data_IF_938555968233
#
_entry.id   IF_938555968233
#
_cell.length_a   1.000
_cell.length_b   1.000
_cell.length_c   1.000
_cell.angle_alpha   90.00
_cell.angle_beta   90.00
_cell.angle_gamma   90.00
#
_symmetry.space_group_name_H-M   'P 1'
#
loop_
_entity.id
_entity.type
_entity.pdbx_description
1 polymer ?
#
# COMPACT_ATOMS: atom_id res chain seq x y z
N UNK A 1 6.21 53.32 12.79
CA UNK A 1 7.12 52.82 13.36
C UNK A 1 7.24 52.52 14.64
N UNK A 2 7.09 51.79 15.26
CA UNK A 2 7.30 51.44 16.71
C UNK A 2 8.67 51.24 17.07
N UNK A 3 9.67 51.33 17.83
CA UNK A 3 10.75 50.50 18.18
C UNK A 3 10.55 49.16 19.15
N UNK A 4 10.90 47.91 18.48
CA UNK A 4 10.94 46.60 18.65
C UNK A 4 11.98 46.26 19.65
N UNK A 5 11.55 46.18 20.51
CA UNK A 5 12.37 45.32 22.05
C UNK A 5 12.69 44.61 22.01
N UNK A 6 13.92 43.89 21.22
CA UNK A 6 13.94 43.00 20.63
C UNK A 6 14.39 41.78 21.93
N UNK A 7 15.21 42.33 22.75
CA UNK A 7 15.07 41.76 24.28
C UNK A 7 13.71 41.05 24.61
N UNK A 8 12.29 41.63 24.21
CA UNK A 8 11.05 40.78 24.32
C UNK A 8 10.90 39.61 23.75
N UNK A 9 11.59 39.30 22.75
CA UNK A 9 11.04 38.46 21.49
C UNK A 9 12.00 36.93 22.15
N UNK A 10 12.81 36.80 22.70
CA UNK A 10 13.58 35.96 23.13
C UNK A 10 12.99 34.24 23.18
N UNK A 11 11.12 34.97 23.60
CA UNK A 11 10.60 33.51 24.52
C UNK A 11 8.88 33.46 23.69
N UNK A 12 9.30 33.99 22.50
CA UNK A 12 7.94 33.78 21.18
C UNK A 12 8.44 33.39 19.92
N UNK A 13 8.02 33.04 18.79
CA UNK A 13 7.46 32.19 17.65
C UNK A 13 7.65 33.54 16.45
N UNK A 14 9.09 33.67 15.95
CA UNK A 14 8.99 34.36 14.90
C UNK A 14 9.24 33.91 13.64
N UNK A 15 8.56 34.83 13.20
CA UNK A 15 8.60 34.29 11.74
C UNK A 15 9.21 35.40 10.75
N UNK A 16 10.22 34.53 10.28
CA UNK A 16 11.47 35.47 9.40
C UNK A 16 11.22 35.16 7.73
N UNK A 17 10.96 36.19 6.84
CA UNK A 17 10.54 35.46 5.78
C UNK A 17 12.01 36.60 4.95
N UNK A 18 12.53 35.79 4.03
CA UNK A 18 13.74 36.05 3.31
C UNK A 18 13.79 35.75 2.08
N UNK A 19 14.29 36.66 0.72
CA UNK A 19 14.29 36.46 -0.82
C UNK A 19 15.51 36.23 -1.25
N UNK A 20 15.60 35.21 -2.05
CA UNK A 20 16.97 35.36 -2.56
C UNK A 20 17.15 36.29 -3.92
N UNK A 21 17.97 36.95 -4.02
CA UNK A 21 18.53 38.09 -4.97
C UNK A 21 19.63 38.08 -5.65
N UNK A 22 19.95 37.30 -6.57
CA UNK A 22 21.78 37.48 -7.07
C UNK A 22 22.62 36.07 -6.28
N UNK A 23 21.53 35.22 -6.21
CA UNK A 23 22.51 33.93 -5.46
C UNK A 23 23.05 34.43 -3.74
N UNK A 24 22.00 35.54 -3.36
CA UNK A 24 22.23 35.88 -1.63
C UNK A 24 20.92 35.76 -1.25
N UNK A 25 20.82 35.59 -0.05
CA UNK A 25 19.60 35.91 0.92
C UNK A 25 19.51 36.89 1.38
N UNK A 26 18.43 37.83 0.98
CA UNK A 26 18.04 39.09 1.34
C UNK A 26 16.82 38.88 2.38
N UNK A 27 17.01 39.52 3.69
CA UNK A 27 15.56 39.68 4.88
C UNK A 27 14.48 40.46 4.00
N UNK A 28 13.38 40.03 3.99
CA UNK A 28 12.50 40.71 3.56
C UNK A 28 11.72 41.10 4.71
N UNK A 29 10.95 40.13 5.63
CA UNK A 29 10.12 40.58 7.09
C UNK A 29 10.51 39.55 8.13
N UNK A 30 10.45 40.57 9.30
CA UNK A 30 10.20 39.61 10.74
C UNK A 30 8.87 39.99 10.80
N UNK A 31 7.92 38.73 11.02
CA UNK A 31 6.82 38.98 11.79
C UNK A 31 7.16 37.74 13.48
N UNK A 32 6.64 38.71 14.41
CA UNK A 32 6.26 38.58 15.43
C UNK A 32 5.03 38.82 16.46
N UNK A 33 4.34 37.50 17.15
CA UNK A 33 3.01 38.16 17.99
C UNK A 33 3.35 38.11 19.51
N UNK A 34 3.26 39.59 19.42
CA UNK A 34 3.68 40.19 20.35
C UNK A 34 2.51 40.49 21.58
N UNK A 35 2.16 39.84 22.99
CA UNK A 35 1.40 39.50 23.47
C UNK A 35 1.37 41.45 24.85
N UNK A 36 0.32 41.87 24.30
CA UNK A 36 0.53 43.63 25.45
C UNK A 36 -0.55 42.69 26.52
N UNK A 37 -0.17 42.92 27.96
CA UNK A 37 -0.94 42.43 28.97
C UNK A 37 -1.46 44.48 29.46
N UNK A 38 -2.64 44.29 29.54
CA UNK A 38 -3.31 45.43 29.80
C UNK A 38 -4.41 44.95 31.38
N UNK A 39 -4.21 45.81 32.10
CA UNK A 39 -4.86 45.41 33.04
C UNK A 39 -6.21 46.42 33.16
N UNK A 40 -7.30 46.51 32.81
CA UNK A 40 -8.17 47.64 33.13
C UNK A 40 -9.96 47.49 33.55
N UNK A 41 -10.16 47.84 34.99
CA UNK A 41 -11.42 47.89 35.51
C UNK A 41 -12.58 48.10 34.17
N UNK A 42 -13.63 47.25 34.70
CA UNK A 42 -14.47 47.22 33.64
C UNK A 42 -15.25 48.59 33.40
N UNK A 43 -15.23 49.67 32.29
CA UNK A 43 -16.18 50.14 32.62
C UNK A 43 -17.99 49.65 32.15
N UNK A 44 -18.33 50.77 32.61
CA UNK A 44 -20.10 50.10 33.11
C UNK A 44 -21.37 50.14 31.76
N UNK A 45 -20.70 50.62 30.22
CA UNK A 45 -21.40 50.41 29.30
C UNK A 45 -20.82 49.98 28.06
N UNK A 46 -21.84 49.03 27.24
CA UNK A 46 -21.31 47.99 26.67
C UNK A 46 -20.85 49.11 25.33
N UNK A 47 -19.48 49.03 24.92
CA UNK A 47 -18.85 48.72 23.85
C UNK A 47 -18.67 47.53 22.83
N UNK A 48 -19.38 47.47 21.83
CA UNK A 48 -18.83 46.87 20.71
C UNK A 48 -17.62 45.89 20.67
N UNK A 49 -17.20 44.66 21.17
CA UNK A 49 -16.44 44.29 21.54
C UNK A 49 -15.67 43.11 20.24
N UNK A 50 -14.19 43.67 19.68
CA UNK A 50 -13.61 43.06 18.77
C UNK A 50 -12.43 41.96 19.62
N UNK A 51 -12.25 42.33 21.28
CA UNK A 51 -11.61 41.19 22.14
C UNK A 51 -11.71 40.31 22.51
N UNK A 52 -10.94 39.08 22.37
CA UNK A 52 -11.28 37.54 22.87
C UNK A 52 -10.79 37.64 24.37
N UNK A 53 -11.56 37.06 25.41
CA UNK A 53 -11.15 37.04 26.83
C UNK A 53 -11.19 35.43 27.25
N UNK A 54 -9.68 35.56 27.88
CA UNK A 54 -9.43 34.12 28.05
C UNK A 54 -9.00 34.12 29.64
N UNK A 55 -9.02 32.81 29.83
CA UNK A 55 -9.38 32.64 31.60
C UNK A 55 -7.25 32.55 31.89
N UNK A 56 -6.67 32.40 33.20
CA UNK A 56 -5.77 32.19 33.96
C UNK A 56 -5.01 30.71 33.11
N UNK A 57 -5.51 30.36 32.38
CA UNK A 57 -5.03 28.59 31.92
C UNK A 57 -5.13 28.91 30.24
N UNK A 58 -5.35 30.00 29.29
CA UNK A 58 -5.43 30.18 28.02
C UNK A 58 -6.82 29.78 27.36
N UNK A 59 -7.38 29.23 27.98
CA UNK A 59 -8.78 28.92 27.29
C UNK A 59 -9.49 30.38 27.32
N UNK A 60 -10.43 30.56 25.66
CA UNK A 60 -11.41 31.18 25.36
C UNK A 60 -12.53 30.99 26.36
N UNK A 61 -12.90 32.81 26.50
CA UNK A 61 -14.26 32.24 27.53
C UNK A 61 -15.23 33.49 27.10
N UNK A 62 -16.62 32.99 27.25
CA UNK A 62 -17.42 34.30 27.59
C UNK A 62 -17.93 35.49 28.49
N UNK A 63 -17.73 36.49 28.43
CA UNK A 63 -17.83 37.40 29.78
C UNK A 63 -19.53 37.12 30.65
N UNK A 64 -19.54 36.93 32.00
CA UNK A 64 -20.06 36.79 32.81
C UNK A 64 -20.08 38.09 33.81
N UNK A 65 -21.38 38.84 33.66
CA UNK A 65 -21.30 39.69 34.94
C UNK A 65 -21.64 39.21 36.26
N UNK A 66 -20.59 39.41 36.89
CA UNK A 66 -20.58 39.23 38.20
C UNK A 66 -19.42 39.82 39.26
N UNK A 67 -20.04 40.33 40.44
CA UNK A 67 -19.80 41.48 41.41
C UNK A 67 -18.44 41.44 41.70
N UNK A 68 -17.55 40.47 42.21
CA UNK A 68 -16.15 40.72 42.54
C UNK A 68 -15.37 40.75 41.44
N UNK A 69 -14.47 41.78 41.23
CA UNK A 69 -13.44 41.49 40.53
C UNK A 69 -12.25 40.86 40.63
N UNK A 70 -12.70 40.04 39.79
CA UNK A 70 -10.82 39.26 38.92
C UNK A 70 -10.50 39.85 37.91
N UNK A 71 -9.39 40.15 38.16
CA UNK A 71 -8.59 41.03 37.26
C UNK A 71 -8.89 39.70 35.96
N UNK A 72 -9.29 40.69 34.51
CA UNK A 72 -9.03 40.32 33.56
C UNK A 72 -8.15 40.77 32.80
N UNK A 73 -7.41 39.61 31.96
CA UNK A 73 -6.19 39.83 31.07
C UNK A 73 -6.77 40.35 29.34
N UNK A 74 -6.92 41.44 29.22
CA UNK A 74 -7.06 41.78 27.72
C UNK A 74 -5.94 41.19 26.81
N UNK A 75 -5.75 40.78 25.87
CA UNK A 75 -4.87 40.44 24.61
C UNK A 75 -5.03 40.99 23.50
N UNK A 76 -4.44 41.81 22.89
CA UNK A 76 -4.61 42.76 21.96
C UNK A 76 -3.42 42.54 20.28
N UNK A 77 -3.89 41.96 19.49
CA UNK A 77 -2.88 41.52 18.35
C UNK A 77 -2.02 42.41 17.63
N UNK A 78 -0.98 42.85 17.80
CA UNK A 78 -0.72 43.77 17.41
C UNK A 78 0.94 43.45 16.42
N UNK A 79 0.51 43.82 15.11
CA UNK A 79 1.42 43.46 13.59
C UNK A 79 2.72 44.41 14.41
N UNK A 80 4.00 43.68 14.16
CA UNK A 80 5.21 44.70 14.10
C UNK A 80 5.30 44.58 12.22
N UNK A 81 5.45 46.10 11.60
CA UNK A 81 5.34 46.84 11.05
C UNK A 81 6.85 46.55 10.14
N UNK A 82 6.89 46.67 9.04
CA UNK A 82 7.81 46.82 7.90
C UNK A 82 9.02 47.33 7.87
N UNK A 83 10.27 47.15 8.08
CA UNK A 83 11.44 48.40 8.04
C UNK A 83 11.62 48.69 6.73
N UNK A 84 11.75 50.49 7.18
CA UNK A 84 12.01 51.38 6.51
C UNK A 84 13.16 52.06 7.01
N UNK A 85 14.73 51.23 6.70
CA UNK A 85 15.60 52.05 7.87
C UNK A 85 16.72 50.57 7.98
N UNK A 86 17.85 51.07 7.14
CA UNK A 86 18.62 50.18 6.80
C UNK A 86 19.65 49.72 8.27
N UNK A 87 19.65 48.84 9.05
CA UNK A 87 20.25 48.11 10.20
C UNK A 87 20.57 46.65 9.45
N UNK A 88 22.25 46.76 9.04
CA UNK A 88 22.54 45.42 8.61
C UNK A 88 22.77 44.58 9.65
N UNK A 89 22.34 43.54 9.61
CA UNK A 89 21.81 42.68 10.45
C UNK A 89 23.20 41.38 10.19
N UNK A 90 24.31 41.95 10.79
CA UNK A 90 25.62 41.31 10.87
C UNK A 90 25.28 39.74 11.88
N UNK A 91 24.72 38.57 11.84
CA UNK A 91 24.45 37.93 12.11
C UNK A 91 24.58 36.82 11.63
N UNK A 92 25.08 35.65 11.42
CA UNK A 92 25.62 34.48 10.62
C UNK A 92 24.23 33.62 10.82
N UNK A 93 23.22 33.48 9.84
CA UNK A 93 22.38 32.33 9.79
C UNK A 93 23.13 31.23 9.40
N UNK A 94 23.52 30.53 10.97
CA UNK A 94 24.28 29.46 10.79
C UNK A 94 23.68 28.33 9.96
N UNK A 95 22.84 28.09 9.70
CA UNK A 95 22.04 27.17 9.25
C UNK A 95 20.60 27.14 8.45
N UNK A 96 20.41 26.92 7.43
CA UNK A 96 18.91 27.27 6.72
C UNK A 96 19.05 25.77 6.93
N UNK A 97 17.86 24.87 7.12
CA UNK A 97 17.84 23.51 6.65
C UNK A 97 16.64 23.41 5.61
N UNK A 98 16.79 23.52 4.57
CA UNK A 98 15.93 22.71 3.32
C UNK A 98 15.34 21.34 4.20
N UNK A 99 13.87 21.63 4.12
CA UNK A 99 13.21 20.66 4.86
C UNK A 99 13.24 19.20 4.39
N UNK A 100 12.65 19.09 3.13
CA UNK A 100 12.64 17.66 2.80
C UNK A 100 13.54 17.98 1.40
N UNK A 101 14.68 17.13 1.16
CA UNK A 101 14.92 17.54 -0.74
C UNK A 101 14.33 16.65 -1.12
N UNK A 102 13.66 16.64 -2.16
CA UNK A 102 13.11 15.93 -3.40
C UNK A 102 14.10 16.08 -4.64
N UNK A 103 14.26 14.59 -4.92
CA UNK A 103 15.46 14.88 -6.12
C UNK A 103 15.10 13.69 -7.27
N UNK A 104 14.78 13.88 -8.40
CA UNK A 104 14.71 12.66 -9.61
C UNK A 104 16.43 12.10 -9.62
N UNK A 105 16.81 11.11 -9.78
CA UNK A 105 17.28 10.34 -9.64
C UNK A 105 17.66 9.94 -10.95
N UNK A 106 18.97 9.89 -11.77
CA UNK A 106 19.29 9.49 -13.03
C UNK A 106 19.10 8.30 -13.36
N UNK A 107 19.23 6.95 -12.30
CA UNK A 107 18.70 5.48 -12.47
C UNK A 107 16.89 5.70 -12.06
N UNK A 108 16.19 5.57 -12.47
CA UNK A 108 14.91 5.15 -12.41
C UNK A 108 15.03 3.79 -11.31
N UNK A 109 15.63 3.47 -10.42
CA UNK A 109 16.02 2.14 -9.93
C UNK A 109 14.92 2.80 -8.46
N UNK A 110 13.65 2.34 -7.91
CA UNK A 110 13.45 3.09 -7.00
C UNK A 110 13.15 4.49 -6.33
N UNK A 111 11.98 4.81 -5.56
CA UNK A 111 12.36 5.95 -5.00
C UNK A 111 12.75 5.20 -3.25
N UNK A 112 13.38 6.40 -2.93
CA UNK A 112 14.23 6.12 -1.02
C UNK A 112 14.03 7.18 -0.78
N UNK A 113 13.68 7.30 0.44
CA UNK A 113 13.66 7.93 1.66
C UNK A 113 14.87 8.27 2.26
N UNK A 114 15.78 8.99 2.36
CA UNK A 114 17.02 9.17 3.03
C UNK A 114 16.82 9.72 3.68
N UNK A 115 16.24 9.30 5.98
CA UNK A 115 16.03 9.75 6.97
C UNK A 115 17.39 11.07 7.39
N UNK A 116 17.29 11.99 7.64
CA UNK A 116 19.03 12.31 8.27
C UNK A 116 19.29 11.73 10.18
N UNK A 117 20.77 11.49 9.63
CA UNK A 117 21.51 10.72 10.85
C UNK A 117 20.79 9.38 11.20
N UNK A 118 20.37 8.75 9.93
CA UNK A 118 19.55 7.24 9.82
C UNK A 118 20.53 6.46 10.16
N UNK A 119 22.23 6.26 10.43
CA UNK A 119 23.41 5.65 10.39
C UNK A 119 24.06 6.45 11.86
N UNK A 120 23.57 7.21 12.33
CA UNK A 120 24.58 8.15 13.01
C UNK A 120 24.29 9.01 13.90
N UNK A 121 24.23 8.10 15.51
CA UNK A 121 23.14 8.91 16.83
C UNK A 121 23.82 10.27 17.04
N UNK A 122 25.01 10.55 16.69
CA UNK A 122 25.53 12.10 16.68
C UNK A 122 25.21 13.12 16.17
N UNK A 123 24.34 12.83 15.24
CA UNK A 123 23.67 13.78 14.34
C UNK A 123 22.59 14.18 15.52
N UNK A 124 22.06 15.66 15.24
CA UNK A 124 21.28 16.32 15.87
C UNK A 124 19.87 16.36 15.21
N UNK A 125 18.88 15.85 15.76
CA UNK A 125 17.44 15.78 15.36
C UNK A 125 17.56 14.69 14.03
N UNK A 126 18.62 13.82 14.21
CA UNK A 126 18.66 12.70 13.74
C UNK A 126 17.86 11.45 13.66
N UNK A 127 17.23 10.31 12.87
CA UNK A 127 16.39 9.92 12.77
C UNK A 127 17.34 8.64 14.26
N UNK A 128 18.58 8.41 14.25
CA UNK A 128 19.31 7.44 14.77
C UNK A 128 19.19 7.75 16.83
N UNK A 129 19.28 9.59 16.63
CA UNK A 129 19.03 9.95 17.83
C UNK A 129 18.01 9.87 18.37
N UNK A 130 16.70 9.97 17.66
CA UNK A 130 15.34 10.53 18.06
C UNK A 130 14.89 9.10 19.03
N UNK A 131 14.16 9.22 19.56
CA UNK A 131 13.20 8.25 20.81
C UNK A 131 13.38 7.07 19.89
N UNK A 132 12.97 5.50 20.85
CA UNK A 132 12.61 4.25 20.13
C UNK A 132 11.32 5.00 19.26
N UNK A 133 10.59 5.06 20.01
CA UNK A 133 8.65 5.32 19.29
C UNK A 133 8.55 6.03 17.73
N UNK A 134 9.34 6.75 18.12
CA UNK A 134 9.55 7.80 16.81
C UNK A 134 10.30 7.33 15.66
N UNK A 135 11.64 6.29 16.31
CA UNK A 135 11.82 5.38 14.77
C UNK A 135 11.45 4.20 14.45
N UNK A 136 10.86 3.85 15.91
CA UNK A 136 9.70 2.37 15.46
C UNK A 136 8.67 2.79 13.90
N UNK A 137 8.07 3.82 14.37
CA UNK A 137 6.71 4.77 13.48
C UNK A 137 7.58 4.87 12.11
N UNK A 138 8.35 5.25 12.16
CA UNK A 138 9.27 6.00 10.58
C UNK A 138 9.65 4.32 9.93
N UNK A 139 10.14 3.55 10.65
CA UNK A 139 10.11 2.20 10.02
C UNK A 139 9.60 1.87 9.62
N UNK A 140 8.19 1.24 10.28
CA UNK A 140 6.61 1.38 9.81
C UNK A 140 6.35 1.51 8.74
N UNK A 141 6.66 2.71 8.89
CA UNK A 141 5.43 3.82 7.67
C UNK A 141 6.17 3.19 5.95
N UNK A 142 7.43 3.29 5.78
CA UNK A 142 7.33 2.20 4.44
C UNK A 142 6.75 0.95 4.17
N UNK A 143 6.80 0.34 5.37
CA UNK A 143 5.93 -1.38 4.76
C UNK A 143 4.50 -1.06 5.28
N UNK A 144 4.27 -0.33 5.98
CA UNK A 144 2.64 0.07 6.25
C UNK A 144 1.84 1.01 4.78
N UNK A 145 2.40 2.18 4.31
CA UNK A 145 2.34 2.33 3.14
C UNK A 145 2.19 1.27 2.10
N UNK A 146 2.92 0.57 1.72
CA UNK A 146 3.17 -0.64 0.64
C UNK A 146 1.49 -1.77 0.71
N UNK A 147 1.09 -1.90 2.22
CA UNK A 147 0.20 -2.09 2.25
C UNK A 147 -1.53 -1.54 1.95
N UNK A 148 -1.09 -0.12 2.53
CA UNK A 148 -2.38 0.70 2.18
C UNK A 148 -2.21 0.70 0.74
N UNK A 149 -0.91 0.92 -0.58
CA UNK A 149 -0.92 1.02 -1.54
C UNK A 149 -2.25 -0.57 -2.04
N UNK A 150 -1.91 -1.82 -1.70
CA UNK A 150 -2.26 -3.23 -1.59
C UNK A 150 -3.78 -2.71 -1.58
N UNK A 151 -4.50 -2.25 -0.52
CA UNK A 151 -5.66 -2.33 -0.22
C UNK A 151 -6.42 -1.72 -0.76
N UNK A 152 -5.76 -0.29 -1.43
CA UNK A 152 -6.14 0.34 -2.43
C UNK A 152 -7.05 0.05 -3.70
N UNK A 153 -5.58 -0.31 -4.18
CA UNK A 153 -5.52 -0.97 -5.84
C UNK A 153 -6.09 -2.20 -5.69
N UNK A 154 -6.42 -3.13 -4.95
CA UNK A 154 -7.53 -4.17 -4.69
C UNK A 154 -8.99 -3.37 -4.69
N UNK A 155 -8.97 -2.60 -3.69
CA UNK A 155 -10.39 -1.83 -4.02
C UNK A 155 -10.53 -0.98 -5.38
N UNK A 156 -10.04 -0.96 -5.89
CA UNK A 156 -9.89 -0.42 -7.35
C UNK A 156 -10.34 -2.00 -8.22
N UNK A 157 -9.78 -2.46 -8.12
CA UNK A 157 -10.24 -4.11 -8.68
C UNK A 157 -11.32 -4.24 -8.70
N UNK A 158 -11.78 -4.57 -7.49
CA UNK A 158 -13.71 -4.86 -6.81
C UNK A 158 -14.46 -3.97 -7.56
N UNK A 159 -13.97 -2.62 -7.49
CA UNK A 159 -15.00 -1.92 -8.09
C UNK A 159 -15.26 -1.65 -9.67
N UNK A 160 -13.92 -2.14 -10.22
CA UNK A 160 -14.10 -2.34 -11.57
C UNK A 160 -14.62 -3.40 -12.09
N UNK A 161 -14.55 -4.77 -11.40
CA UNK A 161 -14.96 -6.26 -11.84
C UNK A 161 -16.49 -5.79 -11.03
N UNK A 162 -17.09 -4.84 -10.57
CA UNK A 162 -18.53 -4.39 -9.75
C UNK A 162 -18.87 -6.00 -8.84
N UNK A 163 -17.69 -6.78 -8.39
CA UNK A 163 -18.25 -6.96 -7.74
C UNK A 163 -16.95 -8.76 -7.43
N UNK A 164 -17.11 -9.66 -6.66
CA UNK A 164 -16.17 -10.39 -6.06
C UNK A 164 -16.87 -12.07 -6.42
N UNK A 165 -15.98 -13.13 -6.82
CA UNK A 165 -15.99 -14.35 -6.17
C UNK A 165 -16.04 -14.69 -4.84
N UNK A 166 -17.31 -15.31 -4.02
CA UNK A 166 -17.33 -15.78 -2.62
C UNK A 166 -17.39 -17.52 -3.07
N UNK A 167 -17.01 -17.72 -1.95
CA UNK A 167 -16.86 -19.07 -1.54
C UNK A 167 -17.64 -19.95 -1.00
N UNK A 168 -18.55 -20.87 -1.40
CA UNK A 168 -19.57 -21.50 0.04
C UNK A 168 -19.31 -21.31 1.09
N UNK A 169 -20.15 -21.66 2.25
CA UNK A 169 -19.72 -22.08 3.72
C UNK A 169 -18.90 -22.93 3.71
N UNK A 170 -18.00 -24.13 4.64
CA UNK A 170 -17.64 -24.84 4.69
C UNK A 170 -18.23 -26.00 4.71
N UNK A 171 -19.82 -25.70 5.37
CA UNK A 171 -20.97 -27.09 5.65
C UNK A 171 -21.95 -26.80 5.15
N UNK A 172 -21.50 -26.17 3.42
CA UNK A 172 -22.79 -26.47 2.56
C UNK A 172 -23.22 -27.44 2.23
N UNK A 173 -23.83 -28.21 2.25
CA UNK A 173 -24.50 -29.48 1.60
C UNK A 173 -25.22 -29.87 0.73
N UNK A 174 -24.94 -29.44 -0.63
CA UNK A 174 -25.88 -29.31 -1.88
C UNK A 174 -25.07 -29.40 -2.99
N UNK A 175 -25.99 -29.75 -4.18
CA UNK A 175 -24.69 -29.41 -5.44
C UNK A 175 -24.71 -28.37 -5.62
N UNK A 176 -23.21 -28.38 -5.94
CA UNK A 176 -22.27 -26.97 -6.14
C UNK A 176 -22.33 -26.99 -7.93
N UNK A 177 -22.32 -25.42 -7.69
CA UNK A 177 -22.14 -24.68 -9.35
C UNK A 177 -20.50 -25.17 -9.61
N UNK A 178 -20.31 -25.60 -10.80
CA UNK A 178 -18.90 -25.32 -11.31
C UNK A 178 -18.53 -23.98 -11.81
N UNK A 179 -18.14 -22.96 -11.32
CA UNK A 179 -17.83 -21.75 -11.76
C UNK A 179 -16.62 -21.82 -12.35
N UNK A 180 -15.99 -21.78 -13.61
CA UNK A 180 -14.85 -21.28 -14.02
C UNK A 180 -14.38 -19.98 -13.49
N UNK A 181 -13.24 -20.21 -13.02
CA UNK A 181 -12.70 -18.81 -12.63
C UNK A 181 -11.26 -19.02 -13.44
N UNK A 182 -10.78 -19.42 -14.04
CA UNK A 182 -9.56 -19.17 -15.08
C UNK A 182 -10.01 -19.86 -16.50
N UNK A 183 -9.60 -19.16 -17.22
CA UNK A 183 -9.32 -20.11 -18.40
C UNK A 183 -7.81 -19.39 -18.94
N UNK A 184 -7.22 -20.91 -19.58
CA UNK A 184 -5.57 -20.50 -19.87
C UNK A 184 -5.42 -20.15 -21.24
N UNK A 185 -4.62 -19.20 -21.51
CA UNK A 185 -4.55 -18.68 -22.76
C UNK A 185 -4.07 -19.65 -23.63
N UNK A 186 -4.22 -19.40 -24.97
CA UNK A 186 -3.93 -21.13 -25.90
C UNK A 186 -4.45 -22.72 -25.84
N UNK A 187 -5.15 -22.70 -24.56
CA UNK A 187 -5.91 -23.33 -24.25
C UNK A 187 -6.78 -24.02 -25.16
N UNK A 188 -7.25 -25.70 -24.96
CA UNK A 188 -8.18 -26.59 -25.58
C UNK A 188 -9.29 -25.28 -25.14
N UNK A 189 -9.74 -25.02 -24.11
CA UNK A 189 -10.91 -24.16 -23.47
C UNK A 189 -10.89 -22.92 -23.93
N UNK A 190 -9.95 -22.15 -24.08
CA UNK A 190 -10.09 -20.91 -24.94
C UNK A 190 -10.56 -21.02 -26.28
N UNK A 191 -9.85 -22.12 -26.93
CA UNK A 191 -10.31 -22.21 -28.15
C UNK A 191 -11.41 -22.34 -28.48
N UNK A 192 -12.31 -23.40 -27.75
CA UNK A 192 -13.44 -23.37 -27.95
C UNK A 192 -14.80 -22.74 -27.69
N UNK A 193 -14.24 -21.45 -26.86
CA UNK A 193 -14.52 -20.28 -26.57
C UNK A 193 -15.21 -20.34 -25.33
N UNK A 194 -15.04 -21.23 -24.17
CA UNK A 194 -15.34 -21.17 -22.92
C UNK A 194 -14.37 -19.77 -22.01
N UNK A 195 -15.11 -19.39 -21.35
CA UNK A 195 -14.45 -18.02 -20.57
C UNK A 195 -15.10 -17.85 -19.13
N UNK A 196 -14.00 -17.18 -18.35
CA UNK A 196 -14.02 -17.24 -17.10
C UNK A 196 -15.42 -16.16 -16.39
N UNK A 197 -16.02 -17.08 -15.84
CA UNK A 197 -17.69 -16.74 -15.51
C UNK A 197 -18.59 -17.91 -15.73
N UNK A 198 -18.05 -18.77 -17.24
CA UNK A 198 -19.34 -20.02 -17.08
C UNK A 198 -19.39 -21.12 -16.07
N UNK A 199 -20.68 -21.24 -15.39
CA UNK A 199 -20.89 -22.20 -15.10
C UNK A 199 -21.15 -23.62 -16.07
N UNK A 200 -20.61 -24.58 -15.73
CA UNK A 200 -20.74 -26.16 -16.11
C UNK A 200 -21.65 -26.71 -15.25
N UNK A 201 -22.69 -26.97 -16.35
CA UNK A 201 -23.29 -27.75 -15.93
C UNK A 201 -23.39 -29.59 -16.10
N UNK A 202 -23.40 -29.79 -17.39
CA UNK A 202 -23.40 -30.89 -17.84
C UNK A 202 -22.12 -31.54 -18.91
N UNK A 203 -21.68 -32.74 -18.85
CA UNK A 203 -20.72 -33.32 -19.66
C UNK A 203 -21.14 -34.33 -20.51
N UNK A 204 -21.06 -34.40 -22.23
CA UNK A 204 -21.81 -35.47 -22.55
C UNK A 204 -23.72 -36.00 -21.95
N UNK A 205 -23.94 -35.07 -21.80
CA UNK A 205 -25.52 -35.11 -21.29
C UNK A 205 -25.06 -35.29 -19.56
N UNK A 206 -24.61 -35.83 -19.61
CA UNK A 206 -24.22 -35.76 -17.72
C UNK A 206 -24.24 -35.16 -16.81
N UNK A 207 -25.43 -34.74 -15.94
CA UNK A 207 -25.30 -33.38 -14.74
C UNK A 207 -24.14 -33.62 -14.06
N UNK A 208 -23.02 -32.19 -13.80
CA UNK A 208 -21.57 -32.35 -12.94
C UNK A 208 -21.99 -31.52 -12.04
N UNK A 209 -22.16 -32.70 -10.67
CA UNK A 209 -22.43 -32.00 -9.53
C UNK A 209 -21.24 -31.43 -8.54
N UNK A 210 -20.06 -31.69 -8.72
CA UNK A 210 -18.75 -31.25 -8.62
C UNK A 210 -17.77 -30.78 -9.13
N UNK A 211 -16.43 -30.39 -8.53
CA UNK A 211 -15.72 -30.26 -9.08
C UNK A 211 -14.83 -31.51 -9.42
N UNK A 212 -14.74 -32.48 -8.84
CA UNK A 212 -14.05 -34.23 -8.97
C UNK A 212 -14.66 -34.89 -9.95
N UNK A 213 -15.61 -34.98 -10.28
CA UNK A 213 -16.34 -35.72 -11.33
C UNK A 213 -16.35 -35.08 -12.68
N UNK A 214 -16.39 -33.16 -12.65
CA UNK A 214 -15.61 -32.54 -14.41
C UNK A 214 -13.72 -32.79 -14.18
N UNK A 215 -13.47 -33.05 -13.18
CA UNK A 215 -11.94 -33.08 -13.36
C UNK A 215 -11.72 -34.10 -13.42
N UNK A 216 -12.31 -35.91 -13.28
CA UNK A 216 -12.01 -36.87 -13.27
C UNK A 216 -12.64 -37.37 -15.01
N UNK A 217 -13.61 -36.48 -15.44
CA UNK A 217 -14.45 -36.94 -16.64
C UNK A 217 -13.25 -35.94 -17.80
N UNK A 218 -12.61 -35.33 -17.58
CA UNK A 218 -11.61 -34.39 -18.59
C UNK A 218 -10.35 -35.25 -18.32
N UNK A 219 -9.59 -35.77 -16.95
CA UNK A 219 -8.91 -36.82 -17.01
C UNK A 219 -9.60 -37.84 -17.47
N UNK A 220 -10.08 -38.81 -17.98
CA UNK A 220 -10.48 -39.90 -18.35
C UNK A 220 -10.55 -40.06 -20.04
N UNK A 221 -10.91 -38.81 -20.38
CA UNK A 221 -11.19 -38.41 -22.02
C UNK A 221 -9.90 -37.90 -22.59
N UNK A 222 -8.93 -38.01 -22.50
CA UNK A 222 -7.62 -37.57 -23.05
C UNK A 222 -7.78 -37.88 -25.12
N UNK A 223 -7.60 -36.65 -25.85
CA UNK A 223 -8.23 -36.48 -26.81
C UNK A 223 -9.54 -36.71 -27.93
N UNK A 224 -10.21 -36.73 -26.78
CA UNK A 224 -11.52 -37.56 -27.03
C UNK A 224 -12.44 -36.03 -26.79
N UNK A 225 -13.32 -35.99 -27.79
CA UNK A 225 -14.01 -34.75 -27.12
C UNK A 225 -15.17 -34.75 -26.81
N UNK A 226 -15.60 -33.63 -25.69
CA UNK A 226 -16.75 -34.37 -24.40
C UNK A 226 -17.50 -32.68 -24.67
N UNK A 227 -18.69 -32.64 -24.80
CA UNK A 227 -19.69 -32.42 -25.33
C UNK A 227 -20.19 -31.26 -23.87
N UNK A 228 -19.45 -30.14 -23.02
CA UNK A 228 -20.05 -29.30 -22.36
C UNK A 228 -21.30 -28.63 -22.69
N UNK A 229 -22.27 -28.71 -21.17
CA UNK A 229 -23.19 -27.49 -21.70
C UNK A 229 -23.10 -27.03 -20.12
N UNK A 230 -22.61 -25.01 -20.54
CA UNK A 230 -22.49 -24.56 -20.17
C UNK A 230 -23.96 -23.18 -19.20
N UNK A 231 -23.85 -22.16 -18.68
CA UNK A 231 -24.72 -21.28 -18.23
C UNK A 231 -23.56 -20.39 -18.47
N UNK A 232 -24.37 -19.10 -18.86
CA UNK A 232 -23.18 -18.01 -19.59
C UNK A 232 -24.29 -16.83 -19.09
N UNK A 233 -24.32 -15.67 -18.46
CA UNK A 233 -25.33 -15.31 -18.61
C UNK A 233 -26.77 -15.38 -18.75
N UNK A 234 -27.03 -16.46 -17.75
CA UNK A 234 -28.59 -17.00 -18.38
C UNK A 234 -28.91 -17.83 -18.92
N UNK A 235 -27.73 -18.12 -20.02
CA UNK A 235 -28.17 -18.56 -21.13
C UNK A 235 -27.33 -20.00 -21.44
N UNK A 236 -28.07 -21.21 -21.90
CA UNK A 236 -27.59 -22.36 -21.70
C UNK A 236 -26.74 -22.54 -23.02
N UNK A 237 -25.31 -22.47 -23.18
CA UNK A 237 -24.54 -23.01 -24.06
C UNK A 237 -24.15 -23.90 -24.04
N UNK A 238 -23.67 -24.54 -25.44
CA UNK A 238 -22.99 -26.09 -25.98
C UNK A 238 -21.73 -25.59 -26.50
N UNK A 239 -20.41 -25.66 -25.55
CA UNK A 239 -19.56 -25.49 -26.44
C UNK A 239 -18.65 -28.11 -26.36
N UNK A 240 -17.95 -27.63 -27.57
CA UNK A 240 -17.34 -28.67 -27.39
C UNK A 240 -15.77 -29.02 -27.35
N UNK A 241 -14.95 -29.34 -26.09
CA UNK A 241 -13.78 -29.27 -26.15
C UNK A 241 -12.87 -30.88 -26.24
N UNK A 242 -12.20 -30.91 -26.72
CA UNK A 242 -11.12 -31.71 -26.67
C UNK A 242 -9.63 -31.58 -25.68
N UNK A 243 -9.96 -32.35 -24.57
CA UNK A 243 -8.90 -32.41 -23.49
C UNK A 243 -7.53 -32.87 -24.42
N UNK A 244 -6.46 -32.21 -24.13
CA UNK A 244 -5.11 -32.36 -24.25
C UNK A 244 -4.12 -32.99 -23.21
N UNK A 245 -3.05 -33.51 -23.45
CA UNK A 245 -2.03 -33.80 -22.54
C UNK A 245 -0.95 -32.64 -22.05
N UNK A 246 -1.20 -31.93 -20.81
CA UNK A 246 -0.17 -31.02 -20.74
C UNK A 246 1.12 -31.40 -19.90
N UNK A 247 2.06 -31.13 -20.65
CA UNK A 247 3.17 -31.68 -20.17
C UNK A 247 4.06 -31.44 -18.79
N UNK A 248 3.43 -30.32 -18.55
CA UNK A 248 4.12 -30.03 -16.98
C UNK A 248 2.78 -30.62 -15.99
N UNK A 249 1.78 -30.68 -16.28
CA UNK A 249 1.27 -31.34 -15.35
C UNK A 249 0.79 -33.16 -15.36
N UNK A 250 1.27 -33.58 -16.66
CA UNK A 250 1.65 -34.96 -17.24
C UNK A 250 0.34 -35.69 -16.66
N UNK A 251 -0.73 -34.89 -17.08
CA UNK A 251 -2.24 -35.55 -17.34
C UNK A 251 -2.70 -34.63 -18.35
N UNK A 252 -4.02 -35.02 -18.93
CA UNK A 252 -5.17 -34.52 -19.82
C UNK A 252 -5.77 -33.33 -19.40
N UNK A 253 -5.69 -32.23 -19.59
CA UNK A 253 -6.85 -30.83 -19.47
C UNK A 253 -7.09 -29.89 -20.61
N UNK A 254 -7.83 -29.57 -20.52
CA UNK A 254 -8.39 -28.08 -21.11
C UNK A 254 -7.65 -26.57 -20.81
N UNK A 255 -6.99 -26.93 -19.87
CA UNK A 255 -6.50 -25.24 -19.75
C UNK A 255 -7.56 -24.73 -18.84
N UNK A 256 -8.18 -25.08 -17.53
CA UNK A 256 -8.97 -24.36 -16.91
C UNK A 256 -8.87 -24.11 -15.20
N UNK A 257 -9.73 -23.29 -14.47
CA UNK A 257 -9.52 -23.45 -13.16
C UNK A 257 -11.42 -22.98 -12.80
N UNK A 258 -11.01 -23.93 -11.94
CA UNK A 258 -12.91 -23.98 -11.65
C UNK A 258 -13.07 -23.98 -10.06
N UNK A 259 -14.12 -23.38 -9.23
CA UNK A 259 -14.56 -23.19 -7.95
C UNK A 259 -16.39 -23.84 -7.71
N UNK A 260 -15.86 -24.40 -7.08
CA UNK A 260 -17.11 -25.50 -6.84
C UNK A 260 -17.87 -24.48 -5.62
N UNK A 261 -19.24 -24.38 -5.82
CA UNK A 261 -20.00 -23.76 -4.95
C UNK A 261 -20.03 -21.89 -4.87
N UNK A 262 -19.06 -21.63 -5.89
CA UNK A 262 -18.47 -20.38 -5.66
C UNK A 262 -20.04 -19.56 -6.83
N UNK A 263 -20.25 -18.25 -6.05
CA UNK A 263 -20.64 -17.23 -6.66
C UNK A 263 -20.19 -16.06 -6.69
N UNK A 264 -21.13 -15.27 -8.13
CA UNK A 264 -20.00 -13.83 -7.95
C UNK A 264 -21.39 -13.10 -7.12
N UNK A 265 -20.62 -12.36 -5.80
CA UNK A 265 -21.53 -11.15 -5.30
C UNK A 265 -20.96 -9.80 -5.84
N UNK A 266 -22.04 -9.28 -6.05
CA UNK A 266 -21.63 -7.37 -6.45
C UNK A 266 -21.88 -7.00 -4.91
N UNK A 267 -20.95 -5.93 -5.61
CA UNK A 267 -20.38 -5.08 -3.91
C UNK A 267 -20.98 -4.02 -4.77
N UNK A 268 -22.11 -3.01 -4.03
CA UNK A 268 -22.74 -2.06 -3.83
C UNK A 268 -21.86 -0.39 -3.47
N UNK A 269 -21.70 -1.32 -1.51
CA UNK A 269 -21.32 -0.10 -1.31
C UNK A 269 -19.96 -0.32 -0.82
N UNK A 270 -18.97 0.99 -0.58
CA UNK A 270 -17.58 1.62 -0.49
C UNK A 270 -17.47 0.52 0.86
N UNK A 271 -18.11 0.48 1.86
CA UNK A 271 -17.56 -0.28 3.12
C UNK A 271 -17.25 -1.51 2.98
N UNK A 272 -18.15 -2.40 1.95
CA UNK A 272 -18.14 -3.41 1.77
C UNK A 272 -17.14 -4.20 0.93
N UNK A 273 -16.84 -3.06 0.13
CA UNK A 273 -15.49 -3.31 -0.59
C UNK A 273 -14.37 -2.90 0.41
N UNK A 274 -14.08 -1.59 0.98
CA UNK A 274 -12.88 -1.98 1.79
C UNK A 274 -12.94 -2.78 3.08
N UNK A 275 -14.29 -3.50 3.27
CA UNK A 275 -14.32 -4.68 3.93
C UNK A 275 -13.30 -6.02 3.39
N UNK A 276 -13.71 -6.63 1.86
CA UNK A 276 -13.11 -7.29 1.33
C UNK A 276 -11.82 -7.23 0.57
N UNK A 277 -11.35 -5.81 0.34
CA UNK A 277 -10.10 -5.31 0.66
C UNK A 277 -9.16 -5.95 1.26
N UNK A 278 -9.63 -5.13 2.45
CA UNK A 278 -8.85 -5.69 3.88
C UNK A 278 -8.50 -7.66 4.16
N UNK A 279 -9.54 -7.88 3.36
CA UNK A 279 -9.79 -9.49 3.55
C UNK A 279 -8.82 -10.17 3.13
N UNK A 280 -9.06 -9.94 1.21
CA UNK A 280 -8.04 -10.40 0.28
C UNK A 280 -7.08 -10.21 0.65
N UNK A 281 -6.62 -9.03 1.30
CA UNK A 281 -4.96 -8.21 1.40
C UNK A 281 -4.50 -9.20 2.82
N UNK A 282 -5.32 -9.55 3.76
CA UNK A 282 -4.84 -10.66 4.89
C UNK A 282 -5.01 -11.90 4.76
N UNK A 283 -5.73 -12.45 3.73
CA UNK A 283 -5.41 -13.56 3.12
C UNK A 283 -4.21 -13.95 2.36
N UNK A 284 -3.77 -13.04 1.33
CA UNK A 284 -2.80 -12.92 0.93
C UNK A 284 -1.38 -12.72 1.72
N UNK A 285 -0.96 -11.85 2.72
CA UNK A 285 -0.44 -11.63 3.40
C UNK A 285 -0.39 -13.53 4.17
N UNK A 286 -1.44 -13.47 4.43
CA UNK A 286 -1.42 -15.15 5.52
C UNK A 286 -0.63 -16.32 4.57
N UNK A 287 -1.32 -16.03 3.36
CA UNK A 287 -0.48 -17.03 2.66
C UNK A 287 0.88 -16.87 2.11
N UNK A 288 1.46 -15.44 2.28
CA UNK A 288 2.66 -15.15 1.65
C UNK A 288 4.12 -15.81 3.39
N UNK A 289 3.22 -15.26 4.39
CA UNK A 289 3.61 -15.86 5.97
C UNK A 289 3.78 -17.04 6.37
N UNK A 290 2.97 -18.55 5.52
CA UNK A 290 2.30 -19.56 6.12
C UNK A 290 3.71 -20.09 4.58
N UNK A 291 3.91 -19.77 4.12
CA UNK A 291 4.54 -20.41 2.68
C UNK A 291 5.64 -21.38 2.92
N UNK A 292 6.65 -20.75 3.82
CA UNK A 292 7.78 -21.01 3.86
C UNK A 292 7.37 -22.37 4.66
N UNK A 293 6.54 -23.05 6.18
CA UNK A 293 5.90 -23.76 6.24
C UNK A 293 5.32 -24.83 5.63
N UNK A 294 4.64 -24.38 4.97
CA UNK A 294 3.60 -25.24 3.63
C UNK A 294 4.32 -25.70 2.82
N UNK A 295 5.86 -24.96 2.62
CA UNK A 295 6.95 -25.96 1.43
C UNK A 295 7.55 -27.32 1.95
N UNK A 296 8.05 -26.45 3.45
CA UNK A 296 8.55 -27.60 4.39
C UNK A 296 7.42 -29.11 4.73
N UNK A 297 6.20 -28.81 5.05
CA UNK A 297 5.26 -29.73 4.95
C UNK A 297 4.75 -30.34 3.61
N UNK A 298 5.32 -30.23 2.76
CA UNK A 298 5.52 -30.57 1.00
C UNK A 298 3.72 -30.33 0.88
N UNK A 299 3.08 -29.70 1.36
CA UNK A 299 1.52 -29.44 1.56
C UNK A 299 1.55 -28.30 -0.32
N UNK A 300 3.00 -27.86 -0.89
CA UNK A 300 3.17 -27.19 -1.85
C UNK A 300 4.52 -27.61 -2.70
N UNK A 301 4.40 -27.76 -3.89
CA UNK A 301 5.51 -28.16 -4.57
C UNK A 301 6.78 -27.11 -4.60
N UNK A 302 8.00 -27.59 -4.40
CA UNK A 302 8.90 -26.46 -4.30
C UNK A 302 9.05 -25.40 -5.75
N UNK A 303 8.60 -26.04 -7.15
CA UNK A 303 8.61 -25.00 -8.15
C UNK A 303 7.33 -23.74 -8.07
N UNK A 304 6.45 -24.21 -6.89
CA UNK A 304 5.32 -23.53 -6.81
C UNK A 304 5.90 -22.14 -5.76
N UNK A 305 7.10 -22.35 -4.63
CA UNK A 305 7.53 -21.87 -4.24
C UNK A 305 9.08 -20.53 -4.52
N UNK A 306 9.33 -21.28 -5.91
CA UNK A 306 10.20 -20.08 -6.58
C UNK A 306 10.61 -18.64 -6.20
N UNK A 307 11.32 -17.96 -6.18
CA UNK A 307 11.91 -17.09 -5.65
C UNK A 307 11.87 -16.49 -7.69
N UNK A 308 11.03 -15.69 -7.88
CA UNK A 308 11.47 -14.65 -9.07
C UNK A 308 11.84 -13.50 -9.31
N UNK A 309 13.05 -13.57 -10.72
CA UNK A 309 14.06 -12.44 -10.35
C UNK A 309 13.08 -11.29 -11.33
N UNK A 310 14.11 -10.17 -11.75
CA UNK A 310 13.77 -8.86 -12.42
C UNK A 310 13.28 -9.68 -13.79
N UNK A 311 13.81 -10.67 -14.47
CA UNK A 311 13.23 -11.13 -16.20
C UNK A 311 11.65 -11.77 -15.96
N UNK A 312 11.22 -12.80 -14.61
CA UNK A 312 10.31 -13.10 -14.46
C UNK A 312 9.11 -11.81 -14.19
N UNK A 313 9.27 -11.14 -13.49
CA UNK A 313 8.72 -10.39 -13.06
C UNK A 313 8.55 -8.84 -14.31
N UNK A 314 9.24 -9.20 -15.29
CA UNK A 314 8.80 -8.61 -16.51
C UNK A 314 8.12 -9.00 -17.43
N UNK A 315 8.36 -10.56 -17.70
CA UNK A 315 7.46 -11.23 -18.35
C UNK A 315 6.31 -11.08 -18.00
N UNK A 316 6.10 -11.47 -16.37
CA UNK A 316 4.79 -11.87 -15.94
C UNK A 316 3.81 -10.06 -15.85
N UNK A 317 4.54 -9.34 -15.91
CA UNK A 317 3.87 -7.48 -16.36
C UNK A 317 3.19 -7.52 -17.81
N UNK A 318 4.57 -8.20 -18.71
CA UNK A 318 4.23 -8.17 -20.14
C UNK A 318 2.86 -8.52 -20.53
N UNK A 319 2.86 -10.19 -19.98
CA UNK A 319 1.67 -10.59 -19.89
C UNK A 319 0.18 -10.51 -20.02
N UNK A 320 0.19 -9.89 -18.51
CA UNK A 320 -0.76 -9.44 -17.59
C UNK A 320 -1.19 -8.07 -18.27
N UNK A 321 -0.04 -7.08 -18.90
CA UNK A 321 -0.23 -5.95 -19.74
C UNK A 321 -1.18 -6.51 -20.90
N UNK A 322 -0.47 -7.34 -21.92
CA UNK A 322 -1.43 -7.96 -23.17
C UNK A 322 -2.79 -8.44 -23.00
N UNK A 323 -2.91 -9.16 -21.69
CA UNK A 323 -4.00 -9.66 -21.24
C UNK A 323 -5.01 -8.59 -21.23
N UNK A 324 -4.66 -7.54 -19.68
CA UNK A 324 -5.56 -6.60 -20.17
C UNK A 324 -6.34 -5.58 -21.43
N UNK A 325 -4.92 -5.44 -22.30
CA UNK A 325 -5.39 -4.71 -23.48
C UNK A 325 -6.02 -5.28 -24.52
N UNK A 326 -6.10 -7.10 -24.77
CA UNK A 326 -7.25 -7.92 -24.98
C UNK A 326 -8.54 -8.00 -24.57
N UNK A 327 -9.01 -8.06 -23.28
CA UNK A 327 -9.67 -8.11 -22.33
C UNK A 327 -10.40 -6.18 -22.93
N UNK A 328 -9.58 -5.83 -23.21
CA UNK A 328 -10.32 -3.97 -23.17
C UNK A 328 -10.54 -4.04 -24.79
N UNK A 329 -10.12 -4.61 -25.42
CA UNK A 329 -10.86 -4.75 -27.11
C UNK A 329 -11.67 -5.75 -27.45
N UNK A 330 -11.50 -6.81 -26.35
CA UNK A 330 -13.15 -7.81 -26.66
C UNK A 330 -14.65 -7.27 -26.28
N UNK A 331 -15.01 -6.92 -27.72
CA UNK A 331 -16.20 -6.74 -27.69
C UNK A 331 -16.73 -7.75 -27.09
N UNK A 332 -18.00 -7.72 -26.25
CA UNK A 332 -18.57 -8.43 -26.14
C UNK A 332 -19.93 -8.36 -27.35
N UNK A 333 -20.01 -9.66 -27.77
CA UNK A 333 -21.39 -9.66 -28.86
C UNK A 333 -22.72 -8.49 -28.19
N UNK A 334 -23.32 -7.46 -29.15
CA UNK A 334 -24.06 -6.69 -28.58
C UNK A 334 -25.15 -6.89 -28.44
N UNK A 335 -25.44 -8.11 -27.84
CA UNK A 335 -26.56 -8.76 -27.48
C UNK A 335 -26.43 -9.88 -25.66
N UNK A 336 -25.09 -9.96 -25.35
CA UNK A 336 -24.73 -10.15 -24.19
C UNK A 336 -24.07 -9.21 -23.25
N UNK A 337 -24.88 -9.73 -21.83
CA UNK A 337 -24.15 -8.76 -20.80
C UNK A 337 -22.94 -9.02 -20.32
N UNK A 338 -22.53 -7.92 -19.73
CA UNK A 338 -21.18 -7.69 -19.99
C UNK A 338 -20.82 -8.66 -18.98
N UNK A 339 -19.84 -9.42 -19.27
CA UNK A 339 -19.17 -10.37 -18.25
C UNK A 339 -18.49 -9.86 -17.40
N UNK A 340 -18.75 -9.62 -16.11
CA UNK A 340 -17.99 -9.29 -14.94
C UNK A 340 -16.45 -9.59 -14.48
N UNK A 341 -16.32 -11.31 -15.16
CA UNK A 341 -14.47 -11.93 -14.94
C UNK A 341 -13.87 -11.43 -16.04
N UNK A 342 -14.44 -10.66 -17.36
CA UNK A 342 -13.53 -9.88 -18.29
C UNK A 342 -12.85 -8.89 -17.86
N UNK A 343 -12.79 -8.19 -16.76
CA UNK A 343 -12.49 -7.06 -16.72
C UNK A 343 -11.00 -7.20 -16.71
N UNK A 344 -10.08 -5.65 -17.46
CA UNK A 344 -9.11 -5.56 -17.68
C UNK A 344 -8.09 -5.50 -16.33
N UNK A 345 -8.21 -6.63 -14.74
CA UNK A 345 -7.61 -5.67 -13.79
C UNK A 345 -6.16 -6.89 -13.46
N UNK A 346 -5.79 -7.49 -14.42
CA UNK A 346 -4.99 -8.50 -14.17
C UNK A 346 -3.63 -7.94 -13.84
N UNK A 347 -2.96 -6.71 -14.37
CA UNK A 347 -2.17 -5.75 -14.11
C UNK A 347 -2.33 -4.96 -12.61
N UNK A 348 -2.95 -4.43 -12.50
CA UNK A 348 -3.48 -4.38 -11.16
C UNK A 348 -3.08 -5.55 -9.84
N UNK A 349 -3.69 -6.27 -10.20
CA UNK A 349 -3.65 -8.03 -9.28
C UNK A 349 -2.27 -7.89 -9.31
N UNK A 350 -1.29 -7.60 -10.05
CA UNK A 350 0.18 -8.32 -10.34
C UNK A 350 0.60 -6.91 -8.84
N UNK A 351 0.20 -5.75 -9.46
CA UNK A 351 0.47 -4.23 -8.77
C UNK A 351 0.19 -4.85 -7.37
N UNK A 352 -0.54 -5.02 -6.93
CA UNK A 352 -1.52 -5.63 -5.48
C UNK A 352 -0.38 -6.56 -4.97
N UNK A 353 -0.29 -7.68 -5.62
CA UNK A 353 0.29 -8.76 -4.99
C UNK A 353 1.82 -8.24 -4.95
N UNK A 354 2.56 -7.46 -5.61
CA UNK A 354 4.17 -6.77 -5.49
C UNK A 354 3.95 -6.02 -4.15
N UNK A 355 3.05 -4.96 -4.07
CA UNK A 355 3.03 -4.33 -3.07
C UNK A 355 2.70 -4.86 -2.14
N UNK A 356 1.77 -6.17 -1.33
CA UNK A 356 1.56 -6.78 -0.59
C UNK A 356 2.94 -7.54 -0.02
N UNK A 357 3.68 -7.95 -0.94
CA UNK A 357 5.07 -8.91 -0.69
C UNK A 357 5.97 -7.54 -0.45
N UNK A 358 6.54 -6.69 -1.03
CA UNK A 358 6.92 -5.75 -0.41
C UNK A 358 6.78 -5.26 0.83
N UNK A 359 5.62 -4.84 1.28
CA UNK A 359 5.12 -4.47 2.50
C UNK A 359 5.88 -5.88 3.62
N UNK A 360 5.28 -7.04 3.52
CA UNK A 360 5.63 -8.31 4.20
C UNK A 360 6.84 -8.23 4.08
N UNK A 361 7.58 -7.98 3.34
CA UNK A 361 9.03 -8.55 3.14
C UNK A 361 10.06 -7.92 4.09
N UNK A 362 9.95 -6.58 3.79
CA UNK A 362 10.52 -5.04 4.37
C UNK A 362 9.93 -5.15 5.65
N UNK A 363 8.91 -6.18 6.19
CA UNK A 363 8.57 -6.48 7.82
C UNK A 363 9.89 -7.32 8.07
N UNK A 364 10.18 -8.68 7.51
CA UNK A 364 10.77 -9.33 7.95
C UNK A 364 11.94 -9.31 8.26
N UNK A 365 12.06 -10.09 10.02
CA UNK A 365 13.69 -10.03 10.69
C UNK A 365 14.89 -10.30 10.29
N UNK A 366 15.33 -9.58 8.90
CA UNK A 366 16.47 -9.88 8.16
C UNK A 366 17.40 -8.77 8.32
N UNK A 367 18.45 -9.07 8.75
CA UNK A 367 19.18 -7.43 8.63
C UNK A 367 19.21 -6.90 7.07
N UNK A 368 19.56 -5.61 7.28
CA UNK A 368 19.04 -4.22 5.84
C UNK A 368 17.59 -4.68 5.77
N UNK A 369 16.41 -5.20 6.06
CA UNK A 369 15.52 -4.50 6.02
C UNK A 369 15.01 -3.93 6.97
N UNK A 370 13.51 -3.20 6.69
CA UNK A 370 13.20 -2.47 8.09
C UNK A 370 12.94 -2.94 9.04
N UNK A 371 12.72 -4.28 8.74
CA UNK A 371 11.83 -5.25 9.95
C UNK A 371 13.37 -5.62 10.65
N UNK A 372 14.17 -5.64 10.51
CA UNK A 372 15.11 -5.72 11.02
C UNK A 372 15.93 -4.86 11.69
N UNK A 373 15.83 -3.86 11.63
CA UNK A 373 15.95 -2.42 12.26
C UNK A 373 14.80 -2.46 13.77
N UNK A 374 13.70 -2.90 13.61
CA UNK A 374 12.65 -2.62 14.52
C UNK A 374 13.24 -3.70 15.35
N UNK A 375 13.06 -4.92 14.76
CA UNK A 375 14.34 -5.72 15.45
C UNK A 375 15.48 -5.68 16.98
N UNK A 376 15.93 -4.45 15.96
CA UNK A 376 17.23 -3.64 17.38
C UNK A 376 16.59 -2.56 17.94
N UNK A 377 15.45 -1.97 17.80
CA UNK A 377 14.78 -1.22 18.57
C UNK A 377 13.56 -1.71 19.73
N UNK A 378 13.47 -2.72 19.17
CA UNK A 378 12.28 -3.39 20.24
C UNK A 378 13.05 -3.52 21.18
N UNK A 379 13.71 -4.66 21.96
CA UNK A 379 14.94 -4.31 22.86
C UNK A 379 15.05 -3.34 23.59
N UNK A 380 15.29 -2.44 22.81
CA UNK A 380 16.03 -0.64 23.54
C UNK A 380 14.47 -0.48 23.98
N UNK A 381 13.20 -0.65 23.55
CA UNK A 381 12.26 0.02 24.07
C UNK A 381 11.78 -1.14 25.03
N UNK A 382 11.99 -2.57 25.36
CA UNK A 382 11.65 -3.16 26.53
C UNK A 382 12.88 -3.54 27.74
N UNK A 383 13.89 -2.92 27.48
CA UNK A 383 14.78 -3.05 28.24
C UNK A 383 16.02 -1.67 28.51
N UNK A 384 15.26 -0.60 27.82
CA UNK A 384 15.73 0.39 28.03
C UNK A 384 17.23 0.89 27.96
N UNK A 385 17.65 -0.23 27.35
CA UNK A 385 19.62 -0.11 26.75
C UNK A 385 19.32 -0.39 25.79
N UNK A 386 20.19 0.40 25.03
CA UNK A 386 20.90 0.56 23.40
C UNK A 386 21.23 -0.75 22.90
N UNK A 387 21.54 -1.02 21.62
CA UNK A 387 22.19 -2.23 21.43
C UNK A 387 23.12 -1.23 20.68
N UNK A 388 24.58 -1.47 21.00
CA UNK A 388 25.88 -0.83 20.58
C UNK A 388 26.00 -0.66 18.32
N UNK A 389 25.76 0.81 18.41
CA UNK A 389 25.24 1.05 17.06
C UNK A 389 26.90 0.27 15.66
N UNK A 390 27.78 -0.18 16.32
CA UNK A 390 28.89 -0.69 15.71
C UNK A 390 28.28 -2.04 15.35
N UNK A 391 27.35 -2.73 16.00
CA UNK A 391 27.37 -4.03 15.91
C UNK A 391 26.22 -4.14 15.28
N UNK A 392 25.38 -3.15 15.10
CA UNK A 392 24.15 -2.68 14.48
C UNK A 392 24.40 -2.52 13.00
N UNK A 393 24.93 -2.11 12.58
CA UNK A 393 26.04 -1.62 11.37
C UNK A 393 26.67 -2.62 10.74
N UNK A 394 27.69 -3.21 11.48
CA UNK A 394 28.06 -4.87 11.36
C UNK A 394 27.29 -5.93 10.69
N UNK A 395 26.24 -5.98 11.42
CA UNK A 395 25.04 -6.76 11.51
C UNK A 395 24.14 -6.95 9.79
N UNK A 396 23.73 -5.64 10.13
CA UNK A 396 23.31 -4.48 8.73
C UNK A 396 23.87 -4.83 7.17
N UNK A 397 25.61 -4.69 7.65
CA UNK A 397 26.23 -4.64 6.16
C UNK A 397 26.79 -6.13 5.90
N UNK A 398 26.39 -7.54 6.77
CA UNK A 398 26.55 -8.34 6.42
C UNK A 398 25.37 -9.34 5.64
N UNK A 399 23.93 -8.52 6.78
CA UNK A 399 23.14 -9.12 6.07
C UNK A 399 22.75 -8.41 4.91
N UNK A 400 23.41 -7.33 4.43
CA UNK A 400 22.81 -6.61 3.13
C UNK A 400 23.75 -7.39 2.01
N UNK A 401 24.99 -7.59 2.08
CA UNK A 401 25.80 -8.18 1.09
C UNK A 401 25.19 -9.57 0.77
N UNK A 402 24.95 -9.96 1.90
CA UNK A 402 23.79 -12.17 1.29
C UNK A 402 22.98 -11.53 0.68
N UNK A 403 22.10 -10.77 1.21
CA UNK A 403 20.87 -10.29 0.11
C UNK A 403 20.88 -10.06 -1.29
N UNK A 404 22.04 -9.07 -1.23
CA UNK A 404 23.02 -8.70 -2.65
C UNK A 404 23.14 -10.03 -3.96
N UNK A 405 24.01 -11.11 -2.62
CA UNK A 405 24.29 -12.42 -2.96
C UNK A 405 23.14 -13.02 -3.92
N UNK A 406 22.17 -13.21 -3.11
CA UNK A 406 20.58 -13.57 -2.68
C UNK A 406 19.97 -13.47 -4.08
N UNK A 407 19.91 -11.95 -3.95
CA UNK A 407 19.36 -11.14 -5.38
C UNK A 407 19.83 -11.59 -6.86
N UNK A 408 21.07 -11.50 -6.82
CA UNK A 408 22.06 -11.72 -8.08
C UNK A 408 21.92 -13.44 -8.23
N UNK A 409 22.09 -14.55 -7.55
CA UNK A 409 22.06 -16.10 -7.52
C UNK A 409 20.15 -16.37 -8.33
N UNK A 410 19.30 -15.38 -7.78
CA UNK A 410 17.72 -15.81 -8.26
C UNK A 410 17.79 -15.08 -9.36
N UNK A 411 18.36 -13.54 -9.52
CA UNK A 411 18.30 -13.19 -11.00
C UNK A 411 18.85 -13.94 -12.07
N UNK A 412 20.01 -14.49 -11.81
CA UNK A 412 20.71 -15.45 -12.82
C UNK A 412 20.00 -16.86 -12.89
N UNK A 413 19.84 -17.52 -11.79
CA UNK A 413 18.90 -18.59 -11.99
C UNK A 413 17.60 -17.98 -12.92
N UNK A 414 16.74 -16.67 -12.75
CA UNK A 414 15.76 -16.09 -13.29
C UNK A 414 15.94 -16.25 -15.12
N UNK A 415 17.23 -15.96 -15.35
CA UNK A 415 17.54 -15.78 -16.38
C UNK A 415 18.18 -17.35 -17.38
N UNK A 416 18.61 -17.99 -16.92
CA UNK A 416 19.17 -19.48 -17.22
C UNK A 416 17.27 -20.64 -17.20
N UNK A 417 16.51 -20.47 -16.06
CA UNK A 417 15.41 -21.35 -16.49
C UNK A 417 14.00 -20.22 -15.80
N UNK A 418 13.39 -19.53 -16.78
CA UNK A 418 12.23 -18.79 -16.48
C UNK A 418 10.96 -19.04 -16.23
N UNK A 419 10.43 -18.25 -15.30
CA UNK A 419 9.30 -18.54 -14.86
C UNK A 419 8.26 -18.97 -15.74
N UNK A 420 7.92 -17.60 -16.68
CA UNK A 420 7.41 -18.22 -18.28
C UNK A 420 8.09 -18.21 -19.16
N UNK A 421 8.49 -19.89 -20.04
CA UNK A 421 9.14 -20.19 -21.45
C UNK A 421 9.40 -19.11 -22.36
#
# INVERSE_FOLDING_TARGET
>A
RMPVPWGELVDHDVKITVDEVDGRLVLRSIEAVLFEEKRQAFPAKSQKLDDIYVDENGKVVEPQPQENAKTTVTKKLVKAGKTTGGTELTDVISEVHPGTIFTLNWLPIGGFVRPKGENDPNIPGGLAAASPWKRLFVLIAGPLMNLITAVLVISVIISQMGGIIVSPPADATGPQSILITEVLQGGPAEQAGLQMGDILLKADGKPLSNIDEASSLIQASPDVPIRFEILRNGETLELTIVPRMNEQAGRPMIGISFCGGCEFKQITTVAENLRYSLQFTGAQINALVTLPVRLLQGTIPPEQGRLVGLKGIFDIMSQSVSNDVEASQAQPPASSAPNPYNAPVQTLSIIALLSISLGIFNLFPFPALDGGRILFVLPELIFRRRVPHKFENLVHGIGMTLLLAVMIYVNVRDFIDPVIP
#
